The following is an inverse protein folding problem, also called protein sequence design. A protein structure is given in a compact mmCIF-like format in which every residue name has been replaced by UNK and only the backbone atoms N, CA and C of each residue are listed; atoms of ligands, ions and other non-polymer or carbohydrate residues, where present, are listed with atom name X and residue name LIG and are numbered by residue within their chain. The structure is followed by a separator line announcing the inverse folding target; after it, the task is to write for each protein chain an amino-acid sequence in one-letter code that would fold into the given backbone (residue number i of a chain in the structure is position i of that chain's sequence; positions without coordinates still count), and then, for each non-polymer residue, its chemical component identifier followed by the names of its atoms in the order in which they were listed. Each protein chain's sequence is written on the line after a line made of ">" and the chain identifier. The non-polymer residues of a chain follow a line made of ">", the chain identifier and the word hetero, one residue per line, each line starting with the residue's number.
data_IF_427494445881
#
_entry.id   IF_427494445881
#
_cell.length_a   1.000
_cell.length_b   1.000
_cell.length_c   1.000
_cell.angle_alpha   90.00
_cell.angle_beta   90.00
_cell.angle_gamma   90.00
#
_symmetry.space_group_name_H-M   'P 1'
#
loop_
_entity.id
_entity.type
_entity.pdbx_description
1 polymer ?
#
# COMPACT_ATOMS: atom_id res chain seq x y z
N UNK A 1 -0.60 5.29 -12.69
CA UNK A 1 -0.37 3.56 -12.16
C UNK A 1 1.11 3.60 -12.00
N UNK A 2 1.43 3.59 -10.72
CA UNK A 2 3.19 3.64 -10.32
C UNK A 2 3.52 2.32 -10.31
N UNK A 3 2.22 1.46 -8.99
CA UNK A 3 2.82 0.12 -8.83
C UNK A 3 1.20 -0.80 -8.91
N UNK A 4 1.48 -2.23 -9.37
CA UNK A 4 0.40 -2.92 -8.90
C UNK A 4 1.05 -4.28 -8.45
N UNK A 5 0.27 -4.85 -7.12
CA UNK A 5 0.25 -6.04 -6.91
C UNK A 5 -0.54 -7.03 -6.90
N UNK A 6 -0.11 -8.28 -6.91
CA UNK A 6 -1.38 -9.26 -6.84
C UNK A 6 -0.76 -10.07 -5.27
N UNK A 7 -2.09 -9.92 -4.60
CA UNK A 7 -1.40 -10.62 -3.38
C UNK A 7 -2.20 -11.83 -2.95
N UNK A 8 -1.85 -12.85 -3.20
CA UNK A 8 -1.98 -14.39 -2.54
C UNK A 8 -1.98 -14.60 -1.06
N UNK A 9 -2.79 -14.15 0.12
CA UNK A 9 -2.84 -14.90 0.85
C UNK A 9 -2.75 -15.65 1.52
N UNK A 10 -1.91 -16.88 2.03
CA UNK A 10 -2.27 -18.26 1.92
C UNK A 10 -2.91 -18.80 3.36
N UNK A 11 -3.63 -19.75 3.74
CA UNK A 11 -4.16 -20.25 4.66
C UNK A 11 -2.44 -20.27 6.04
N UNK A 12 -2.69 -20.37 7.33
CA UNK A 12 -1.74 -19.90 8.41
C UNK A 12 -1.15 -19.23 7.81
N UNK A 13 -1.24 -18.37 7.22
CA UNK A 13 -0.23 -17.14 7.07
C UNK A 13 -0.48 -16.22 8.36
N UNK A 14 0.92 -15.68 8.77
CA UNK A 14 0.94 -14.69 9.67
C UNK A 14 0.32 -13.58 9.48
N UNK A 15 -0.10 -12.50 10.40
CA UNK A 15 -0.24 -10.95 9.85
C UNK A 15 0.46 -10.46 8.87
N UNK A 16 0.28 -8.89 8.41
CA UNK A 16 1.19 -8.28 7.90
C UNK A 16 1.19 -6.81 8.58
N UNK A 17 2.52 -6.63 9.65
CA UNK A 17 2.49 -5.94 10.51
C UNK A 17 2.44 -4.39 10.19
N UNK A 18 1.95 -3.43 10.77
CA UNK A 18 0.93 -2.28 10.64
C UNK A 18 2.40 -1.48 9.87
N UNK A 19 2.28 -0.47 8.71
CA UNK A 19 2.90 0.28 8.26
C UNK A 19 2.00 1.31 7.25
N UNK A 20 3.12 2.30 6.43
CA UNK A 20 2.77 2.71 5.67
C UNK A 20 3.10 2.37 4.23
N UNK A 21 2.43 3.03 3.03
CA UNK A 21 2.82 2.65 2.01
C UNK A 21 3.63 3.85 1.16
N UNK A 22 3.79 4.98 1.92
CA UNK A 22 4.44 6.22 1.92
C UNK A 22 5.50 5.74 2.58
N UNK A 23 6.38 4.67 3.50
CA UNK A 23 7.45 4.33 3.34
C UNK A 23 8.39 4.14 2.32
N UNK A 24 7.27 3.57 1.21
CA UNK A 24 8.24 3.09 0.09
C UNK A 24 8.16 3.44 -1.28
N UNK A 25 7.81 4.47 -1.43
CA UNK A 25 6.86 5.48 -2.02
C UNK A 25 7.36 6.75 -2.32
N UNK A 26 9.08 6.77 -3.15
CA UNK A 26 9.75 8.38 -2.93
C UNK A 26 9.35 9.33 -3.80
N UNK A 27 7.83 8.99 -4.33
CA UNK A 27 6.95 10.41 -4.51
C UNK A 27 6.74 11.37 -4.05
N UNK A 28 6.34 12.62 -4.81
CA UNK A 28 5.75 13.96 -3.64
C UNK A 28 4.93 14.94 -4.67
N UNK A 29 3.76 15.68 -4.64
CA UNK A 29 3.21 15.50 -3.09
C UNK A 29 2.45 13.86 -2.44
N UNK A 30 2.53 13.89 -1.59
CA UNK A 30 2.24 12.90 -0.62
C UNK A 30 0.54 12.57 -1.12
N UNK A 31 -0.13 13.96 -0.79
CA UNK A 31 -1.84 13.44 -0.62
C UNK A 31 -2.04 13.92 -2.48
N UNK A 32 -1.15 13.68 -2.99
CA UNK A 32 -1.44 13.38 -4.54
C UNK A 32 -1.62 11.48 -4.82
N UNK A 33 -1.38 10.89 -3.77
CA UNK A 33 -1.19 9.61 -3.84
C UNK A 33 -2.14 8.37 -3.31
N UNK A 34 -2.41 7.69 -3.50
CA UNK A 34 -3.79 7.09 -3.54
C UNK A 34 -3.44 5.40 -3.35
N UNK A 35 -3.87 4.47 -2.66
CA UNK A 35 -3.88 3.24 -2.85
C UNK A 35 -4.96 2.80 -3.18
N UNK A 36 -5.46 1.97 -4.16
CA UNK A 36 -6.70 1.14 -4.30
C UNK A 36 -6.10 -0.28 -3.87
N UNK A 37 -6.99 -0.40 -2.69
CA UNK A 37 -6.78 -1.97 -2.63
C UNK A 37 -8.31 -3.02 -2.83
N UNK A 38 -8.33 -3.95 -4.28
CA UNK A 38 -9.72 -4.60 -4.18
C UNK A 38 -9.83 -6.03 -4.07
N UNK A 39 -10.54 -6.55 -3.45
CA UNK A 39 -11.30 -7.80 -3.10
C UNK A 39 -10.77 -8.62 -4.69
N UNK A 40 -10.44 -9.56 -4.73
CA UNK A 40 -10.68 -10.82 -5.93
C UNK A 40 -11.61 -11.82 -5.21
N UNK A 41 -11.21 -12.25 -4.28
CA UNK A 41 -11.88 -13.45 -3.27
C UNK A 41 -12.79 -12.80 -2.33
N UNK A 42 -14.18 -13.53 -1.42
CA UNK A 42 -13.99 -13.07 -0.15
C UNK A 42 -13.26 -12.75 0.84
N UNK A 43 -13.89 -11.60 1.46
CA UNK A 43 -12.47 -11.04 2.20
C UNK A 43 -13.68 -11.43 3.43
N UNK A 44 -12.89 -11.97 4.86
CA UNK A 44 -13.30 -11.97 6.09
C UNK A 44 -12.23 -11.39 7.01
N UNK A 45 -12.25 -11.39 8.64
CA UNK A 45 -11.10 -11.16 9.45
C UNK A 45 -10.40 -12.34 8.99
N UNK A 46 -11.01 -13.57 9.57
CA UNK A 46 -10.37 -14.82 9.94
C UNK A 46 -9.71 -15.38 8.35
N UNK A 47 -9.65 -14.64 7.16
CA UNK A 47 -9.14 -14.68 6.28
C UNK A 47 -7.88 -13.78 5.61
N UNK A 48 -7.71 -13.13 6.70
CA UNK A 48 -6.46 -12.00 6.57
C UNK A 48 -7.06 -10.87 6.03
N UNK A 49 -8.22 -10.33 6.17
CA UNK A 49 -8.60 -8.87 6.06
C UNK A 49 -7.31 -7.58 6.20
N UNK A 50 -7.65 -6.65 5.40
CA UNK A 50 -6.74 -5.53 6.35
C UNK A 50 -7.08 -5.40 7.60
N UNK A 51 -7.08 -4.21 8.58
CA UNK A 51 -7.19 -3.00 9.36
C UNK A 51 -6.17 -1.88 8.73
N UNK A 52 -7.39 -0.88 9.34
CA UNK A 52 -6.52 0.45 9.74
C UNK A 52 -6.45 1.33 10.33
N UNK A 53 -5.70 2.12 10.99
CA UNK A 53 -5.76 3.05 12.34
C UNK A 53 -6.65 4.40 12.12
N UNK A 54 -7.85 4.45 11.50
CA UNK A 54 -8.27 5.22 11.26
C UNK A 54 -8.11 7.13 12.04
N UNK A 55 -7.40 8.36 10.90
CA UNK A 55 -7.34 9.35 11.06
C UNK A 55 -5.54 9.13 11.26
N UNK A 56 -5.07 8.27 10.94
CA UNK A 56 -3.70 8.58 10.99
C UNK A 56 -2.46 8.76 10.31
N UNK A 57 -3.23 8.99 8.92
CA UNK A 57 -2.90 9.34 7.75
C UNK A 57 -2.96 11.57 8.20
N UNK A 58 -3.30 11.43 9.03
CA UNK A 58 -3.75 13.21 9.06
C UNK A 58 -2.51 13.57 9.88
N UNK A 59 -1.65 12.99 10.89
CA UNK A 59 -0.31 13.46 11.38
C UNK A 59 0.48 13.66 10.46
N UNK A 60 0.59 13.36 9.16
CA UNK A 60 1.46 13.58 8.15
C UNK A 60 2.81 13.50 8.67
N UNK A 61 3.18 12.22 9.05
CA UNK A 61 3.97 11.64 9.37
C UNK A 61 4.47 9.85 8.55
N UNK A 62 5.65 10.25 8.39
CA UNK A 62 6.25 8.68 7.95
C UNK A 62 6.61 8.17 9.21
N UNK A 63 6.64 7.53 9.57
CA UNK A 63 7.18 6.60 10.80
C UNK A 63 8.01 5.74 10.41
N UNK A 64 9.61 6.17 10.74
CA UNK A 64 10.42 4.93 10.49
C UNK A 64 10.06 3.39 10.32
N UNK A 65 10.29 2.73 9.88
CA UNK A 65 10.38 1.30 9.66
C UNK A 65 11.27 0.88 9.33
N UNK A 66 11.22 -0.75 10.08
CA UNK A 66 12.65 -1.62 10.32
C UNK A 66 12.14 -3.17 9.91
N UNK A 67 12.96 -3.34 9.18
CA UNK A 67 12.66 -4.84 8.35
C UNK A 67 12.47 -5.80 9.62
N UNK A 68 12.01 -6.97 9.73
CA UNK A 68 11.23 -7.87 10.47
C UNK A 68 11.96 -9.18 10.55
N UNK A 69 12.89 -9.62 11.22
CA UNK A 69 13.08 -11.18 10.86
C UNK A 69 12.15 -12.14 11.09
N UNK A 70 12.15 -13.12 10.21
CA UNK A 70 11.28 -13.92 10.23
C UNK A 70 9.73 -13.87 9.80
N UNK A 71 9.50 -12.75 9.08
CA UNK A 71 8.75 -12.67 8.38
C UNK A 71 9.07 -12.93 6.47
N UNK A 72 7.60 -13.70 5.79
CA UNK A 72 8.17 -14.80 4.92
C UNK A 72 9.12 -13.79 3.73
N UNK A 73 9.05 -12.56 4.13
CA UNK A 73 9.66 -11.57 2.38
C UNK A 73 10.68 -10.74 3.36
N UNK A 74 11.95 -10.58 2.79
CA UNK A 74 12.86 -9.66 3.01
C UNK A 74 12.40 -8.25 2.75
N UNK A 75 11.03 -8.16 2.34
CA UNK A 75 11.15 -6.34 2.19
C UNK A 75 9.56 -6.17 3.22
N UNK A 76 9.43 -6.82 3.85
CA UNK A 76 8.34 -6.62 5.06
C UNK A 76 9.23 -5.71 6.36
N UNK A 77 8.59 -4.27 5.95
CA UNK A 77 9.02 -3.39 7.10
C UNK A 77 7.85 -3.24 8.33
N UNK A 78 7.99 -2.67 9.14
CA UNK A 78 7.42 -2.72 10.41
C UNK A 78 7.39 -1.47 10.76
N UNK A 79 6.33 -0.47 11.23
CA UNK A 79 6.13 0.38 12.37
C UNK A 79 6.76 0.10 13.76
N UNK A 80 8.29 0.23 14.30
CA UNK A 80 8.51 -0.68 15.89
C UNK A 80 7.84 -0.73 16.65
N UNK A 81 7.29 0.38 16.87
CA UNK A 81 6.41 0.86 18.60
C UNK A 81 5.06 0.98 17.78
N UNK A 82 4.89 -0.48 17.49
CA UNK A 82 3.11 -0.75 16.99
C UNK A 82 1.97 -0.47 18.08
N UNK A 83 2.80 -0.37 19.89
CA UNK A 83 1.53 -0.26 20.46
C UNK A 83 1.38 0.96 20.89
N UNK A 84 2.34 2.19 20.69
CA UNK A 84 2.02 3.50 20.50
C UNK A 84 1.42 4.18 19.47
N UNK A 85 2.10 3.47 17.76
CA UNK A 85 0.93 3.96 16.73
C UNK A 85 -0.03 3.11 16.34
N UNK A 86 -0.40 2.09 16.72
CA UNK A 86 -1.52 1.24 16.33
C UNK A 86 -1.63 0.63 17.27
N UNK A 87 -2.24 0.80 18.35
CA UNK A 87 -2.42 -0.04 19.76
C UNK A 87 -3.79 -0.87 19.08
N UNK A 88 -3.99 -2.38 19.41
CA UNK A 88 -5.09 -3.09 19.19
C UNK A 88 -6.25 -2.46 18.67
N UNK A 89 -7.08 -1.67 19.99
CA UNK A 89 -8.22 -1.24 20.45
C UNK A 89 -8.72 0.05 19.44
N UNK A 90 -7.14 0.34 18.57
CA UNK A 90 -7.53 1.54 17.69
C UNK A 90 -7.91 1.18 16.10
N UNK A 91 -7.24 -0.40 15.57
CA UNK A 91 -7.61 -1.18 15.08
C UNK A 91 -8.95 -1.22 14.29
N UNK A 92 -9.32 -0.72 13.30
CA UNK A 92 -10.54 -1.20 12.83
C UNK A 92 -10.51 -2.02 11.06
N UNK A 93 -11.17 -3.27 11.12
CA UNK A 93 -11.29 -4.61 10.82
C UNK A 93 -12.12 -3.93 9.19
N UNK A 94 -11.24 -4.04 7.82
CA UNK A 94 -11.72 -3.69 6.81
C UNK A 94 -12.40 -4.97 6.19
N UNK A 95 -13.32 -5.43 6.98
CA UNK A 95 -14.05 -6.65 6.49
C UNK A 95 -15.55 -6.43 7.13
N UNK A 96 -16.82 -7.39 5.88
CA UNK A 96 -16.84 -8.61 5.34
C UNK A 96 -16.41 -7.19 3.39
N UNK A 97 -15.90 -8.20 2.66
CA UNK A 97 -15.77 -7.50 1.64
C UNK A 97 -16.04 -8.79 0.73
N UNK A 98 -16.99 -8.07 -0.61
CA UNK A 98 -17.26 -9.21 -1.34
C UNK A 98 -16.23 -9.11 -3.23
N UNK A 99 -16.13 -10.30 -3.89
CA UNK A 99 -14.93 -9.67 -5.12
C UNK A 99 -15.78 -8.32 -5.71
N UNK A 100 -14.77 -8.17 -6.11
CA UNK A 100 -15.13 -6.61 -6.78
C UNK A 100 -15.32 -5.36 -5.67
N UNK A 101 -14.99 -5.08 -4.25
CA UNK A 101 -15.53 -4.38 -3.54
C UNK A 101 -13.97 -3.90 -3.40
N UNK A 102 -13.58 -2.37 -3.66
CA UNK A 102 -12.53 -1.63 -2.89
C UNK A 102 -12.53 -0.69 -1.97
N UNK A 103 -11.37 -0.81 -1.56
CA UNK A 103 -11.00 0.11 -0.27
C UNK A 103 -9.58 0.72 -1.19
N UNK A 104 -9.57 2.29 -0.62
CA UNK A 104 -9.11 3.42 -1.34
C UNK A 104 -8.35 3.77 0.19
N UNK A 105 -7.70 4.39 0.28
CA UNK A 105 -6.40 4.68 1.04
C UNK A 105 -5.26 5.71 0.95
N UNK A 106 -5.06 6.72 1.56
CA UNK A 106 -4.18 7.39 1.69
C UNK A 106 -2.69 6.63 1.88
N UNK A 107 -1.76 7.02 1.34
CA UNK A 107 -0.31 5.97 1.94
C UNK A 107 0.12 6.68 3.37
N UNK A 108 0.08 7.25 3.48
CA UNK A 108 0.37 7.77 5.26
C UNK A 108 -0.73 7.10 6.09
N UNK A 109 -1.88 6.37 5.81
CA UNK A 109 -2.56 5.43 6.92
C UNK A 109 -2.18 4.26 6.92
N UNK A 110 -1.81 3.76 8.02
CA UNK A 110 -1.00 3.14 9.14
C UNK A 110 -2.46 1.84 8.92
N UNK A 111 -1.89 0.55 8.35
CA UNK A 111 -2.73 -0.15 7.93
C UNK A 111 -1.80 -1.53 8.39
N UNK A 112 -2.66 -2.77 8.39
CA UNK A 112 -1.85 -4.04 8.07
C UNK A 112 -2.86 -5.39 7.50
N UNK A 113 -2.39 -6.44 7.86
CA UNK A 113 -3.69 -7.83 7.57
C UNK A 113 -3.46 -8.97 8.79
N UNK A 114 -4.82 -9.23 9.19
CA UNK A 114 -5.00 -10.11 10.07
C UNK A 114 -4.40 -11.16 9.42
N UNK A 115 -4.07 -12.50 10.70
CA UNK A 115 -3.56 -13.49 10.17
C UNK A 115 -4.91 -14.34 9.33
N UNK A 116 -4.20 -15.08 8.44
CA UNK A 116 -4.93 -15.98 7.77
C UNK A 116 -5.39 -17.08 9.05
N UNK A 117 -6.26 -17.70 9.51
CA UNK A 117 -6.84 -18.64 10.50
C UNK A 117 -7.80 -19.44 9.72
N UNK A 118 -8.45 -19.38 8.13
CA UNK A 118 -9.20 -19.92 7.72
C UNK A 118 -8.31 -21.17 6.66
N UNK A 119 -9.17 -21.93 5.44
CA UNK A 119 -8.61 -22.89 5.25
C UNK A 119 -8.45 -22.10 3.40
N UNK A 120 -8.59 -21.14 3.63
CA UNK A 120 -8.57 -20.67 2.30
C UNK A 120 -7.75 -19.74 1.60
N UNK A 121 -7.15 -19.72 0.24
CA UNK A 121 -6.57 -18.26 0.15
C UNK A 121 -7.20 -17.33 -0.20
N UNK A 122 -6.47 -16.01 0.25
CA UNK A 122 -7.34 -14.29 0.30
C UNK A 122 -6.71 -14.20 -1.12
N UNK A 123 -7.02 -13.76 -1.67
CA UNK A 123 -6.30 -13.11 -3.12
C UNK A 123 -7.20 -11.60 -2.97
N UNK A 124 -6.25 -10.58 -3.49
CA UNK A 124 -5.93 -8.99 -4.03
C UNK A 124 -5.24 -8.40 -5.08
N UNK A 125 -6.00 -7.28 -5.28
CA UNK A 125 -5.44 -6.64 -5.89
C UNK A 125 -4.82 -5.43 -5.68
N UNK A 126 -3.46 -4.72 -5.61
CA UNK A 126 -3.01 -3.56 -4.78
C UNK A 126 -2.74 -2.63 -6.19
N UNK A 127 -3.17 -1.39 -6.25
CA UNK A 127 -3.05 -0.22 -7.20
C UNK A 127 -2.05 0.75 -6.59
N UNK A 128 -1.20 1.38 -6.54
CA UNK A 128 -0.87 2.23 -6.21
C UNK A 128 -0.80 3.47 -7.58
N UNK A 129 -1.78 4.47 -7.43
CA UNK A 129 -1.77 5.92 -8.27
C UNK A 129 -0.76 6.89 -7.59
N UNK A 130 -0.27 7.53 -8.25
CA UNK A 130 0.08 8.98 -8.04
C UNK A 130 -0.18 10.06 -9.58
N UNK A 131 -0.11 11.47 -8.95
CA UNK A 131 -0.87 12.28 -10.55
C UNK A 131 0.13 12.29 -11.20
N UNK A 132 0.06 12.76 -12.39
CA UNK A 132 1.07 13.14 -13.15
C UNK A 132 2.31 14.52 -12.76
N UNK A 133 1.66 15.15 -12.03
CA UNK A 133 2.23 16.25 -11.78
C UNK A 133 3.33 15.76 -9.88
N UNK A 134 3.08 14.58 -9.72
CA UNK A 134 4.27 14.02 -8.98
C UNK A 134 5.22 13.87 -9.65
N UNK A 135 6.46 14.10 -8.31
CA UNK A 135 7.81 13.90 -8.78
C UNK A 135 8.85 12.87 -7.52
N UNK A 136 9.88 12.28 -7.82
CA UNK A 136 10.54 11.64 -7.59
C UNK A 136 11.51 12.93 -6.37
N UNK A 137 11.54 12.37 -5.36
CA UNK A 137 12.50 12.96 -3.52
C UNK A 137 13.54 12.04 -3.56
N UNK A 138 14.64 12.78 -3.01
CA UNK A 138 15.70 12.41 -3.00
C UNK A 138 15.54 11.63 -1.23
N UNK A 139 15.65 10.17 -1.32
CA UNK A 139 15.27 9.48 0.23
C UNK A 139 16.60 9.66 1.19
N UNK A 140 17.47 10.32 1.13
CA UNK A 140 18.86 10.26 1.70
C UNK A 140 18.85 11.17 2.81
N UNK A 141 18.70 10.60 4.02
CA UNK A 141 18.42 11.62 5.42
C UNK A 141 16.68 11.78 5.68
N UNK A 142 15.90 11.05 4.86
CA UNK A 142 14.74 10.52 5.43
C UNK A 142 13.92 9.50 5.44
N UNK A 143 13.29 8.92 6.66
CA UNK A 143 12.31 7.62 6.45
C UNK A 143 12.52 7.00 5.78
N UNK A 144 12.41 7.04 4.71
CA UNK A 144 12.82 5.91 2.76
C UNK A 144 14.00 5.63 3.09
N UNK A 145 15.02 6.23 3.60
CA UNK A 145 16.39 5.75 3.10
C UNK A 145 16.74 4.31 3.71
N UNK A 146 15.91 3.91 4.72
CA UNK A 146 16.47 2.35 5.30
C UNK A 146 15.63 1.45 4.02
N UNK A 147 14.78 1.97 3.59
CA UNK A 147 14.44 0.90 2.68
C UNK A 147 14.93 0.89 1.27
N UNK A 148 15.70 2.14 0.71
CA UNK A 148 16.29 2.15 0.01
C UNK A 148 17.92 1.06 -0.01
N UNK A 149 18.53 1.22 1.54
CA UNK A 149 19.33 0.77 1.48
C UNK A 149 19.13 -0.89 1.31
N UNK A 150 18.14 -1.55 2.47
CA UNK A 150 17.63 -2.87 1.89
C UNK A 150 17.45 -3.68 0.54
N UNK A 151 16.67 -2.54 -0.09
CA UNK A 151 16.53 -3.08 -1.40
C UNK A 151 18.35 -3.39 -2.33
N UNK A 152 19.18 -2.19 -2.36
CA UNK A 152 20.21 -2.36 -2.37
C UNK A 152 21.21 -3.36 -2.06
N UNK A 153 20.76 -3.70 -0.74
CA UNK A 153 21.54 -5.08 -0.06
C UNK A 153 21.05 -6.43 -0.59
N UNK A 154 19.72 -6.21 -1.28
CA UNK A 154 18.63 -7.55 -2.19
C UNK A 154 19.37 -7.60 -3.61
N UNK A 155 19.45 -6.16 -3.92
CA UNK A 155 19.71 -6.54 -5.51
C UNK A 155 21.35 -6.91 -5.50
N UNK A 156 22.25 -6.28 -4.59
CA UNK A 156 23.67 -6.65 -4.32
C UNK A 156 24.02 -8.33 -4.47
N UNK A 157 22.90 -9.04 -3.45
CA UNK A 157 22.83 -10.47 -3.09
C UNK A 157 22.18 -11.24 -4.13
N UNK A 158 21.76 -10.85 -5.52
CA UNK A 158 20.90 -11.48 -6.35
C UNK A 158 22.12 -11.36 -8.06
N UNK A 159 22.47 -9.68 -7.86
CA UNK A 159 23.38 -9.59 -8.85
C UNK A 159 24.41 -9.23 -8.85
N UNK A 160 25.26 -9.36 -7.80
CA UNK A 160 26.31 -8.95 -7.60
C UNK A 160 27.27 -7.43 -7.14
N UNK A 161 28.39 -7.31 -6.83
CA UNK A 161 28.67 -5.67 -6.23
C UNK A 161 28.56 -4.56 -7.61
N UNK A 162 28.72 -4.62 -8.74
CA UNK A 162 28.89 -4.02 -10.25
C UNK A 162 27.20 -3.23 -10.68
N UNK A 163 26.47 -3.26 -9.61
CA UNK A 163 24.53 -3.17 -9.77
C UNK A 163 24.76 -1.42 -9.59
N UNK A 164 25.78 -0.83 -9.55
CA UNK A 164 25.21 0.40 -9.44
C UNK A 164 24.50 1.16 -10.96
N UNK A 165 25.00 1.41 -12.17
CA UNK A 165 23.98 1.41 -13.51
C UNK A 165 22.57 0.94 -13.41
N UNK A 166 22.79 -0.59 -12.82
CA UNK A 166 21.16 -1.07 -13.26
C UNK A 166 20.16 -0.22 -12.16
N UNK A 167 20.66 -0.33 -10.88
CA UNK A 167 19.60 1.08 -9.63
C UNK A 167 19.02 2.59 -11.04
N UNK A 168 20.35 2.82 -11.03
CA UNK A 168 20.41 4.26 -11.38
C UNK A 168 19.39 4.21 -13.53
N UNK A 169 19.33 3.11 -13.61
CA UNK A 169 18.59 2.95 -15.20
C UNK A 169 17.20 2.41 -14.82
N UNK A 170 16.95 2.18 -14.02
CA UNK A 170 15.48 1.80 -13.22
C UNK A 170 14.83 3.11 -13.06
N UNK A 171 15.43 3.64 -11.88
CA UNK A 171 15.06 4.80 -11.78
C UNK A 171 15.06 6.27 -12.71
N UNK A 172 15.60 5.88 -13.35
CA UNK A 172 16.05 6.85 -14.71
C UNK A 172 15.03 6.42 -16.04
N UNK A 173 14.54 5.29 -15.81
CA UNK A 173 13.66 5.16 -16.94
C UNK A 173 11.94 4.73 -16.32
N UNK A 174 11.95 4.74 -14.92
CA UNK A 174 10.61 5.53 -14.24
C UNK A 174 10.19 6.79 -14.45
N UNK A 175 11.16 7.60 -14.12
CA UNK A 175 11.58 9.01 -14.44
C UNK A 175 10.91 9.45 -15.65
N UNK A 176 11.36 8.70 -17.09
CA UNK A 176 11.14 8.66 -18.53
C UNK A 176 9.78 8.28 -19.31
N UNK A 177 9.22 7.05 -17.99
CA UNK A 177 7.45 6.78 -18.14
C UNK A 177 6.72 7.66 -17.15
N UNK A 178 6.54 8.92 -17.51
CA UNK A 178 5.49 9.51 -17.84
C UNK A 178 4.42 9.10 -18.72
N UNK A 179 4.08 7.84 -18.81
CA UNK A 179 2.92 7.40 -20.03
C UNK A 179 2.23 8.79 -20.06
N UNK A 180 2.15 9.50 -21.11
CA UNK A 180 1.12 10.41 -22.06
C UNK A 180 0.26 8.85 -22.05
N UNK A 181 -0.65 8.38 -20.91
CA UNK A 181 -2.14 8.35 -21.54
C UNK A 181 -2.96 9.07 -21.61
N UNK A 182 -2.93 9.65 -22.69
CA UNK A 182 -4.31 10.70 -23.66
C UNK A 182 -5.46 10.48 -22.55
N UNK A 183 -5.20 10.94 -21.76
CA UNK A 183 -6.74 10.67 -20.35
C UNK A 183 -7.60 11.22 -21.15
N UNK A 184 -8.67 10.47 -21.61
CA UNK A 184 -9.98 11.09 -21.96
C UNK A 184 -11.01 10.96 -20.90
N UNK A 185 -10.55 12.76 -20.36
CA UNK A 185 -11.80 12.92 -18.77
C UNK A 185 -13.41 12.26 -19.22
N UNK A 186 -13.51 12.08 -20.45
CA UNK A 186 -14.96 11.29 -20.85
C UNK A 186 -14.76 9.98 -20.96
N UNK A 187 -14.01 9.52 -20.88
CA UNK A 187 -14.14 8.04 -20.80
C UNK A 187 -14.34 7.60 -19.05
N UNK A 188 -13.69 7.91 -18.22
CA UNK A 188 -13.75 8.01 -16.70
C UNK A 188 -15.18 8.33 -16.19
N UNK A 189 -15.92 9.43 -16.93
CA UNK A 189 -17.03 10.06 -16.64
C UNK A 189 -18.13 9.09 -17.49
N UNK A 190 -18.05 8.32 -18.23
CA UNK A 190 -19.15 7.63 -18.86
C UNK A 190 -18.85 6.27 -18.54
N UNK A 191 -17.96 5.55 -18.30
CA UNK A 191 -17.12 4.76 -16.86
C UNK A 191 -18.32 4.74 -15.71
N UNK A 192 -18.38 5.74 -15.37
CA UNK A 192 -19.29 6.18 -13.85
C UNK A 192 -20.60 6.16 -14.25
N UNK A 193 -21.01 6.42 -15.40
CA UNK A 193 -22.50 6.66 -16.07
C UNK A 193 -23.25 5.92 -16.32
N UNK A 194 -22.65 4.55 -17.06
CA UNK A 194 -23.02 3.31 -17.39
C UNK A 194 -23.38 2.12 -16.37
N UNK A 195 -23.10 2.33 -15.65
CA UNK A 195 -23.14 0.78 -14.28
C UNK A 195 -24.07 1.70 -13.19
N UNK A 196 -25.21 0.55 -13.24
CA UNK A 196 -25.63 1.20 -11.74
C UNK A 196 -25.24 0.76 -10.56
N UNK A 197 -25.59 2.28 -9.58
CA UNK A 197 -24.77 2.57 -8.58
C UNK A 197 -24.63 1.43 -7.86
N UNK A 198 -24.89 0.08 -7.28
CA UNK A 198 -24.80 -0.55 -6.60
C UNK A 198 -23.24 -1.62 -6.43
N UNK A 199 -22.94 -1.17 -7.64
CA UNK A 199 -21.39 -1.88 -7.78
C UNK A 199 -19.99 -1.09 -7.48
N UNK A 200 -20.42 -0.48 -6.51
CA UNK A 200 -19.54 0.59 -6.34
C UNK A 200 -19.26 1.07 -4.91
N UNK A 201 -19.36 -0.15 -3.51
CA UNK A 201 -19.08 0.15 -2.33
C UNK A 201 -18.08 0.62 -1.95
N UNK A 202 -17.38 1.88 -2.22
CA UNK A 202 -16.40 2.89 -1.52
C UNK A 202 -16.27 3.05 0.02
N UNK A 203 -15.75 2.02 0.88
CA UNK A 203 -15.72 2.63 2.29
C UNK A 203 -15.07 3.51 2.65
N UNK A 204 -15.50 4.70 2.23
CA UNK A 204 -15.00 5.80 3.01
C UNK A 204 -14.97 5.93 4.71
N UNK A 205 -14.10 6.00 5.56
CA UNK A 205 -14.45 6.36 7.04
C UNK A 205 -15.04 7.48 7.23
N UNK A 206 -16.30 7.48 7.61
CA UNK A 206 -16.80 8.95 7.73
C UNK A 206 -16.70 9.29 9.26
N UNK A 207 -16.12 10.34 10.28
CA UNK A 207 -15.92 10.71 11.23
C UNK A 207 -17.15 10.49 11.93
N UNK A 208 -16.45 9.95 12.93
CA UNK A 208 -17.57 9.53 14.34
C UNK A 208 -17.19 10.97 15.18
N UNK A 209 -17.91 11.83 14.84
CA UNK A 209 -18.02 13.28 16.41
C UNK A 209 -18.91 12.74 17.04
N UNK A 210 -18.02 12.36 17.94
CA UNK A 210 -19.28 12.23 19.43
C UNK A 210 -19.06 14.00 20.07
N UNK A 211 -20.45 14.68 20.04
CA UNK A 211 -21.28 15.42 21.01
C UNK A 211 -20.93 14.68 22.07
#
# INVERSE_FOLDING_TARGET
>A
MLNSMVINKPPGSKWHPPHQDAFYVPMRPIEKILTAWTAVDPVFETNGSLFVVPGSHKENIIHPEVNVPDLTNIMYFMIPDVDAVAPYNKRVTVAPMEPGDTVFFHPLLVHGSWPNTSNMFRKAITSLYVSQESYYIDVKGTPLEAFEKSLNEVIKGMYGPDVGEIVSMITTKINKRTINMDYDPQYALNFFRERPRHQFRGLFFPNRTHE
#
